data_IF_474791922748
#
_entry.id   IF_474791922748
#
_cell.length_a   1.000
_cell.length_b   1.000
_cell.length_c   1.000
_cell.angle_alpha   90.00
_cell.angle_beta   90.00
_cell.angle_gamma   90.00
#
_symmetry.space_group_name_H-M   'P 1'
#
loop_
_entity.id
_entity.type
_entity.pdbx_description
1 polymer ?
#
# COMPACT_ATOMS: atom_id res chain seq x y z
N UNK A 1 4.19 15.17 -24.79
CA UNK A 1 4.55 14.37 -23.87
C UNK A 1 3.52 13.13 -23.92
N UNK A 2 2.96 11.97 -23.89
CA UNK A 2 2.02 10.87 -24.23
C UNK A 2 2.82 10.46 -22.59
N UNK A 3 0.65 10.85 -22.00
CA UNK A 3 0.60 10.35 -20.61
C UNK A 3 0.26 9.16 -21.40
N UNK A 4 0.53 7.91 -20.54
CA UNK A 4 0.23 6.55 -20.43
C UNK A 4 -0.15 6.37 -19.19
N UNK A 5 -1.85 6.17 -18.97
CA UNK A 5 -2.12 5.28 -17.75
C UNK A 5 -1.90 3.99 -17.60
N UNK A 6 -0.97 4.31 -15.90
CA UNK A 6 -0.63 2.89 -15.69
C UNK A 6 -1.67 2.38 -14.55
N UNK A 7 -1.52 0.78 -14.39
CA UNK A 7 -2.14 0.53 -12.69
C UNK A 7 -1.01 0.49 -11.85
N UNK A 8 -1.59 0.19 -10.41
CA UNK A 8 -1.03 0.14 -9.58
C UNK A 8 0.13 -1.62 -9.72
N UNK A 9 -0.66 -2.25 -10.80
CA UNK A 9 -0.08 -3.49 -10.75
C UNK A 9 1.69 -3.45 -12.00
N UNK A 10 1.09 -2.62 -12.99
CA UNK A 10 2.23 -2.00 -14.08
C UNK A 10 3.29 -1.82 -13.38
N UNK A 11 3.03 -1.08 -12.17
CA UNK A 11 4.73 -0.17 -11.66
C UNK A 11 5.65 -1.12 -11.23
N UNK A 12 5.41 -2.53 -11.05
CA UNK A 12 6.46 -3.86 -11.09
C UNK A 12 6.51 -4.67 -11.91
N UNK A 13 5.25 -4.90 -13.05
CA UNK A 13 5.30 -6.02 -14.43
C UNK A 13 5.84 -4.83 -15.48
N UNK A 14 5.50 -3.80 -15.70
CA UNK A 14 6.06 -3.02 -16.80
C UNK A 14 6.84 -2.44 -16.92
N UNK A 15 7.75 -2.70 -17.79
CA UNK A 15 9.24 -1.61 -18.49
C UNK A 15 8.59 -0.54 -18.65
N UNK A 16 8.97 0.72 -18.11
CA UNK A 16 8.89 1.94 -17.85
C UNK A 16 10.58 2.42 -19.15
N UNK A 17 9.93 3.43 -20.00
CA UNK A 17 10.61 4.26 -21.26
C UNK A 17 11.24 5.04 -20.22
N UNK A 18 12.43 5.23 -20.47
CA UNK A 18 13.20 6.53 -19.66
C UNK A 18 14.34 6.73 -20.94
N UNK A 19 13.92 7.88 -21.15
CA UNK A 19 14.35 8.15 -22.38
C UNK A 19 14.43 7.30 -23.90
N UNK A 20 16.23 6.68 -23.79
CA UNK A 20 15.79 6.12 -24.75
C UNK A 20 15.94 4.12 -23.86
N UNK A 21 15.97 4.32 -22.97
CA UNK A 21 16.48 2.51 -22.02
C UNK A 21 15.05 2.45 -21.45
N UNK A 22 14.95 1.17 -21.71
CA UNK A 22 13.68 0.03 -20.99
C UNK A 22 14.24 0.00 -19.45
N UNK A 23 13.42 0.30 -18.31
CA UNK A 23 13.46 -0.01 -17.25
C UNK A 23 12.29 -0.82 -16.29
N UNK A 24 12.45 -1.65 -15.72
CA UNK A 24 12.09 -2.34 -15.06
C UNK A 24 11.99 -1.64 -13.43
N UNK A 25 11.07 -1.26 -12.59
CA UNK A 25 11.16 -0.94 -11.10
C UNK A 25 11.35 -1.96 -10.87
N UNK A 26 11.88 -2.18 -9.82
CA UNK A 26 11.90 -3.25 -8.46
C UNK A 26 11.38 -3.31 -7.23
N UNK A 27 11.28 -2.17 -6.90
CA UNK A 27 10.57 -1.51 -5.75
C UNK A 27 10.08 0.31 -5.52
N UNK A 28 9.11 0.20 -4.99
CA UNK A 28 8.61 1.39 -4.81
C UNK A 28 9.22 1.83 -3.08
N UNK A 29 9.69 3.22 -2.77
CA UNK A 29 10.19 3.19 -1.23
C UNK A 29 9.88 4.60 -1.00
N UNK A 30 8.96 4.44 -0.26
CA UNK A 30 8.37 5.77 0.08
C UNK A 30 9.84 6.74 1.13
N UNK A 31 9.89 7.70 0.68
CA UNK A 31 11.42 9.00 1.32
C UNK A 31 10.90 9.37 2.36
N UNK A 32 11.64 9.46 3.44
CA UNK A 32 11.40 10.07 4.80
C UNK A 32 11.10 11.43 4.77
N UNK A 33 11.34 12.08 3.93
CA UNK A 33 10.67 13.58 3.59
C UNK A 33 9.45 13.99 3.75
N UNK A 34 8.55 12.71 3.43
CA UNK A 34 7.26 12.61 3.01
C UNK A 34 6.38 12.40 4.64
N UNK A 35 5.70 12.95 4.60
CA UNK A 35 4.62 13.26 6.05
C UNK A 35 4.02 11.58 5.84
N UNK A 36 3.59 11.50 7.17
CA UNK A 36 3.36 9.94 7.67
C UNK A 36 1.98 9.35 7.04
N UNK A 37 1.51 8.45 6.81
CA UNK A 37 0.17 7.65 5.88
C UNK A 37 -1.06 8.32 6.66
N UNK A 38 -1.45 9.48 6.27
CA UNK A 38 -2.47 10.44 6.75
C UNK A 38 -4.03 10.18 6.67
N UNK A 39 -3.94 9.82 5.64
CA UNK A 39 -5.61 8.50 5.18
C UNK A 39 -6.05 8.15 6.43
N UNK A 40 -4.59 7.17 6.85
CA UNK A 40 -5.06 6.05 8.41
C UNK A 40 -5.38 6.73 9.58
N UNK A 41 -5.07 8.22 9.44
CA UNK A 41 -5.52 8.65 11.23
C UNK A 41 -7.21 8.67 11.06
N UNK A 42 -7.60 9.27 12.61
CA UNK A 42 -8.67 8.83 13.03
C UNK A 42 -9.16 10.24 13.44
N UNK A 43 -8.88 11.60 12.85
CA UNK A 43 -10.00 12.42 12.67
C UNK A 43 -10.37 12.49 11.49
N UNK A 44 -11.59 13.19 12.26
CA UNK A 44 -13.14 13.49 11.35
C UNK A 44 -12.72 13.97 9.80
N UNK A 45 -11.96 14.43 9.25
CA UNK A 45 -11.30 14.92 8.07
C UNK A 45 -10.61 13.44 7.49
N UNK A 46 -10.16 13.19 8.10
CA UNK A 46 -8.85 11.96 7.46
C UNK A 46 -10.23 10.18 7.48
N UNK A 47 -10.99 10.64 8.36
CA UNK A 47 -11.94 9.64 8.29
C UNK A 47 -12.97 9.72 7.41
N UNK A 48 -13.57 11.23 7.10
CA UNK A 48 -14.65 11.37 5.77
C UNK A 48 -13.87 10.99 4.17
N UNK A 49 -12.39 11.44 4.01
CA UNK A 49 -11.81 10.88 3.02
C UNK A 49 -11.62 9.68 3.09
N UNK A 50 -10.86 9.29 3.83
CA UNK A 50 -10.74 7.40 3.54
C UNK A 50 -12.26 7.12 3.50
N UNK A 51 -12.98 7.41 4.02
CA UNK A 51 -14.83 6.64 3.46
C UNK A 51 -15.38 6.64 2.24
N UNK A 52 -14.48 7.74 1.67
CA UNK A 52 -14.90 8.81 0.40
C UNK A 52 -14.26 8.12 -0.62
N UNK A 53 -13.20 7.81 -0.17
CA UNK A 53 -11.98 6.99 -0.95
C UNK A 53 -12.34 5.63 -1.21
N UNK A 54 -12.74 5.18 -0.05
CA UNK A 54 -13.12 3.46 -0.46
C UNK A 54 -14.78 2.94 -0.93
N UNK A 55 -15.51 4.27 -0.95
CA UNK A 55 -16.50 4.35 -1.11
C UNK A 55 -16.26 4.18 -2.84
N UNK A 56 -15.68 5.48 -3.50
CA UNK A 56 -15.60 5.25 -4.95
C UNK A 56 -14.92 4.14 -5.65
N UNK A 57 -13.82 3.15 -4.57
CA UNK A 57 -12.80 1.96 -5.20
C UNK A 57 -13.87 1.03 -5.45
N UNK A 58 -14.56 1.24 -4.09
CA UNK A 58 -15.52 0.01 -4.00
C UNK A 58 -17.11 -0.16 -4.72
N UNK A 59 -17.49 1.17 -5.51
CA UNK A 59 -18.44 1.52 -6.21
C UNK A 59 -18.47 1.60 -7.87
N UNK A 60 -16.96 1.75 -8.07
CA UNK A 60 -17.17 2.29 -9.36
C UNK A 60 -15.44 1.23 -10.29
N UNK A 61 -16.25 0.86 -11.45
CA UNK A 61 -15.27 -0.30 -12.26
C UNK A 61 -13.96 0.31 -12.57
N UNK A 62 -13.62 1.36 -12.86
CA UNK A 62 -12.75 1.92 -13.06
C UNK A 62 -12.19 3.49 -12.41
N UNK A 63 -11.56 3.18 -11.62
CA UNK A 63 -11.38 4.20 -10.73
C UNK A 63 -9.66 5.46 -10.87
N UNK A 64 -10.04 6.30 -12.07
CA UNK A 64 -8.42 7.12 -11.85
C UNK A 64 -8.41 7.52 -10.76
N UNK A 65 -6.67 7.41 -10.47
CA UNK A 65 -6.70 8.60 -8.82
C UNK A 65 -5.48 9.55 -9.92
N UNK A 66 -5.59 10.50 -9.30
CA UNK A 66 -4.95 11.75 -9.54
C UNK A 66 -3.48 11.11 -10.07
N UNK A 67 -2.45 12.00 -10.36
CA UNK A 67 -1.23 12.00 -11.23
C UNK A 67 -0.29 11.55 -9.95
N UNK A 68 0.27 10.24 -10.02
CA UNK A 68 1.67 9.96 -8.85
C UNK A 68 2.98 10.01 -10.29
N UNK A 69 3.61 11.04 -8.96
CA UNK A 69 4.87 10.90 -9.88
C UNK A 69 6.11 11.42 -8.99
N UNK A 70 7.26 10.91 -9.28
CA UNK A 70 8.77 10.74 -8.39
C UNK A 70 10.13 10.68 -9.72
N UNK A 71 10.65 10.36 -8.80
CA UNK A 71 12.36 9.47 -9.74
C UNK A 71 12.18 8.37 -9.39
N UNK A 72 12.90 7.88 -10.34
CA UNK A 72 13.90 6.41 -10.48
C UNK A 72 15.41 6.39 -9.83
N UNK A 73 15.80 6.18 -8.82
CA UNK A 73 16.78 6.04 -8.64
C UNK A 73 17.34 4.62 -8.38
N UNK A 74 18.73 4.37 -8.60
CA UNK A 74 19.32 2.86 -7.91
C UNK A 74 19.85 2.93 -6.66
N UNK A 75 19.74 2.32 -5.93
CA UNK A 75 19.94 1.93 -4.49
C UNK A 75 20.22 0.40 -4.35
N UNK A 76 21.28 0.14 -3.54
CA UNK A 76 21.60 -1.07 -3.13
C UNK A 76 20.69 -1.38 -2.18
N UNK A 77 20.29 -2.78 -2.30
CA UNK A 77 19.29 -3.28 -1.27
C UNK A 77 19.68 -4.93 -1.89
N UNK A 78 19.87 -5.32 -0.18
CA UNK A 78 20.72 -6.45 0.21
C UNK A 78 21.73 -6.90 -1.08
N UNK A 79 22.49 -5.76 -1.12
CA UNK A 79 24.18 -5.79 -1.98
C UNK A 79 23.67 -6.11 -3.57
N UNK A 80 22.51 -5.61 -3.77
CA UNK A 80 22.10 -5.56 -5.55
C UNK A 80 22.06 -4.22 -5.73
N UNK A 81 21.87 -3.73 -6.67
CA UNK A 81 21.91 -2.52 -7.48
C UNK A 81 20.26 -2.78 -7.58
N UNK A 82 19.19 -2.02 -7.21
CA UNK A 82 18.10 -1.83 -8.15
C UNK A 82 17.39 -0.74 -8.55
N UNK A 83 16.70 -0.65 -9.62
CA UNK A 83 16.16 0.57 -9.92
C UNK A 83 14.77 0.94 -9.08
N UNK A 84 14.85 1.77 -8.30
CA UNK A 84 13.33 2.03 -7.42
C UNK A 84 12.62 2.92 -7.88
N UNK A 85 11.56 2.77 -7.48
CA UNK A 85 10.76 4.29 -7.80
C UNK A 85 10.73 4.93 -6.46
N UNK A 86 10.84 6.18 -6.44
CA UNK A 86 10.92 7.18 -5.18
C UNK A 86 9.71 8.20 -5.34
N UNK A 87 8.36 8.04 -4.74
CA UNK A 87 7.28 9.02 -5.50
C UNK A 87 7.44 10.79 -4.32
N UNK A 88 7.53 11.67 -5.21
CA UNK A 88 7.80 12.70 -4.94
C UNK A 88 6.30 13.30 -4.63
N UNK A 89 5.12 13.16 -5.20
CA UNK A 89 3.47 13.17 -5.04
C UNK A 89 2.63 11.66 -5.11
N UNK A 90 2.00 11.57 -4.11
CA UNK A 90 1.40 10.36 -4.44
C UNK A 90 1.45 8.93 -3.54
N UNK A 91 2.25 9.62 -2.48
CA UNK A 91 2.57 8.35 -1.78
C UNK A 91 1.13 7.88 -0.65
N UNK A 92 0.32 8.71 -0.38
CA UNK A 92 -0.71 8.42 0.23
C UNK A 92 -1.87 7.24 -0.64
N UNK A 93 -1.67 7.57 -1.91
CA UNK A 93 -2.84 7.23 -3.19
C UNK A 93 -1.93 5.20 -3.17
N UNK A 94 -0.32 5.44 -3.47
CA UNK A 94 0.52 4.50 -3.33
C UNK A 94 0.90 3.35 -1.71
N UNK A 95 0.35 3.74 -0.92
CA UNK A 95 0.31 3.09 0.41
C UNK A 95 -1.45 2.49 0.43
N UNK A 96 -2.51 3.17 -0.04
CA UNK A 96 -3.87 2.73 0.13
C UNK A 96 -4.11 1.68 -0.64
N UNK A 97 -3.16 1.77 -2.41
CA UNK A 97 -3.59 0.73 -3.06
C UNK A 97 -2.50 -0.55 -2.60
N UNK A 98 -1.42 -0.43 -2.12
CA UNK A 98 -0.84 -1.19 -1.07
C UNK A 98 -1.72 -2.04 -0.41
N UNK A 99 -2.07 -1.47 0.63
CA UNK A 99 -3.05 -2.21 1.46
C UNK A 99 -4.30 -2.87 0.80
N UNK A 100 -4.83 -2.34 0.12
CA UNK A 100 -5.92 -2.77 -0.89
C UNK A 100 -5.71 -4.12 -1.58
N UNK A 101 -4.18 -4.23 -1.77
CA UNK A 101 -4.02 -5.26 -2.58
C UNK A 101 -3.36 -6.13 -1.72
N UNK A 102 -2.61 -6.38 -0.78
CA UNK A 102 -2.73 -7.04 0.47
C UNK A 102 -3.97 -7.67 0.94
N UNK A 103 -4.59 -6.53 1.37
CA UNK A 103 -5.78 -7.49 2.09
C UNK A 103 -6.49 -8.35 0.87
N UNK A 104 -6.49 -8.07 -0.23
CA UNK A 104 -7.72 -8.77 -1.33
C UNK A 104 -6.61 -9.89 -1.43
N UNK A 105 -5.47 -10.06 -1.44
CA UNK A 105 -4.66 -11.47 -1.50
C UNK A 105 -4.52 -11.83 -0.01
N UNK A 106 -4.60 -11.64 0.69
CA UNK A 106 -4.73 -12.22 2.18
C UNK A 106 -6.19 -12.68 2.58
N UNK A 107 -6.85 -12.62 1.64
CA UNK A 107 -8.29 -12.47 2.26
C UNK A 107 -9.35 -13.73 1.21
N UNK A 108 -8.31 -13.97 -0.13
CA UNK A 108 -8.52 -14.45 -1.06
C UNK A 108 -9.71 -13.96 -2.09
N UNK A 109 -9.66 -12.38 -2.12
CA UNK A 109 -10.58 -11.97 -2.39
C UNK A 109 -10.21 -11.28 -3.79
N UNK A 110 -8.80 -11.41 -4.27
CA UNK A 110 -8.46 -11.46 -5.76
C UNK A 110 -7.79 -12.30 -6.00
N UNK A 111 -7.42 -12.93 -7.48
CA UNK A 111 -6.84 -13.67 -7.90
C UNK A 111 -5.19 -13.11 -8.58
N UNK A 112 -5.40 -12.07 -8.42
CA UNK A 112 -4.23 -11.37 -8.45
C UNK A 112 -3.46 -11.27 -7.44
N UNK A 113 -2.16 -12.30 -8.44
CA UNK A 113 -0.25 -12.58 -7.87
C UNK A 113 0.39 -11.19 -7.48
N UNK A 114 0.47 -10.24 -6.76
CA UNK A 114 1.32 -9.04 -7.11
C UNK A 114 2.92 -9.42 -5.66
N UNK A 115 3.65 -9.44 -6.16
CA UNK A 115 4.83 -9.09 -4.99
C UNK A 115 4.53 -7.95 -4.43
N UNK A 116 4.19 -7.99 -3.45
CA UNK A 116 4.01 -6.75 -2.23
C UNK A 116 4.99 -6.73 -1.39
N UNK A 117 5.94 -7.38 -1.55
CA UNK A 117 7.30 -6.89 -0.70
C UNK A 117 8.49 -5.79 -1.50
N UNK A 118 7.82 -5.72 -2.68
CA UNK A 118 8.55 -4.49 -3.72
C UNK A 118 7.97 -3.30 -3.00
N UNK A 119 7.31 -3.11 -2.32
CA UNK A 119 6.69 -1.75 -1.32
C UNK A 119 7.61 -1.33 0.02
N UNK A 120 8.06 -0.60 0.45
CA UNK A 120 8.62 -0.32 1.51
C UNK A 120 8.56 1.33 1.46
N UNK A 121 8.81 1.57 3.04
CA UNK A 121 9.32 2.72 3.44
C UNK A 121 10.79 2.97 3.60
N UNK A 122 11.37 3.92 2.84
CA UNK A 122 13.02 3.96 3.19
C UNK A 122 13.78 4.08 4.34
N UNK A 123 12.93 4.49 4.62
CA UNK A 123 13.63 5.49 6.10
C UNK A 123 13.12 5.31 7.44
N UNK A 124 11.93 4.86 7.49
CA UNK A 124 10.76 5.17 8.63
C UNK A 124 11.14 3.80 8.90
N UNK A 125 12.08 3.21 9.78
CA UNK A 125 12.31 1.73 10.10
C UNK A 125 10.83 0.51 10.66
N UNK A 126 9.99 1.30 11.64
CA UNK A 126 8.92 0.72 12.01
C UNK A 126 8.16 0.28 10.71
N UNK A 127 8.07 1.45 9.89
CA UNK A 127 7.31 1.69 9.02
C UNK A 127 7.43 0.36 7.51
N UNK A 128 9.31 0.41 7.62
CA UNK A 128 9.74 -0.79 6.93
C UNK A 128 9.79 -2.08 7.16
N UNK A 129 9.72 -2.01 8.34
CA UNK A 129 10.11 -3.68 8.77
C UNK A 129 8.10 -3.80 9.38
N UNK A 130 7.12 -2.93 9.14
CA UNK A 130 5.95 -3.35 9.46
C UNK A 130 5.10 -3.83 8.15
N UNK A 131 5.99 -3.01 7.05
CA UNK A 131 5.46 -3.67 5.43
C UNK A 131 5.83 -5.22 5.30
N UNK A 132 7.65 -5.29 5.61
CA UNK A 132 7.89 -6.72 5.48
C UNK A 132 7.19 -7.90 6.31
N UNK A 133 7.14 -7.39 7.12
CA UNK A 133 5.88 -8.26 7.61
C UNK A 133 4.44 -8.80 7.76
N UNK A 134 3.81 -7.49 7.56
CA UNK A 134 2.69 -7.64 7.27
C UNK A 134 2.52 -8.31 5.82
N UNK A 135 3.83 -8.30 4.92
CA UNK A 135 3.47 -9.20 3.45
C UNK A 135 3.59 -10.48 3.48
N UNK A 136 4.70 -10.99 4.48
CA UNK A 136 5.08 -12.37 4.73
C UNK A 136 4.79 -13.09 5.51
N UNK A 137 4.13 -12.62 7.00
CA UNK A 137 3.31 -13.37 7.69
C UNK A 137 1.76 -13.92 7.75
N UNK A 138 0.97 -14.56 7.90
CA UNK A 138 0.22 -15.24 8.36
C UNK A 138 -0.64 -14.59 8.84
N UNK A 139 -2.16 -13.74 8.81
CA UNK A 139 -3.09 -13.12 10.11
C UNK A 139 -4.33 -13.72 9.14
N UNK A 140 -5.18 -13.64 9.91
CA UNK A 140 -6.60 -14.15 9.91
C UNK A 140 -7.93 -12.94 9.56
N UNK A 141 -8.63 -13.15 9.23
CA UNK A 141 -9.69 -12.11 8.91
C UNK A 141 -10.68 -12.73 9.89
N UNK A 142 -11.12 -11.68 11.23
CA UNK A 142 -11.73 -12.30 11.86
C UNK A 142 -13.31 -11.47 11.78
N UNK A 143 -14.22 -12.14 12.44
CA UNK A 143 -16.10 -12.00 12.54
C UNK A 143 -16.21 -10.80 13.24
N UNK A 144 -15.77 -10.51 14.80
CA UNK A 144 -15.74 -10.07 15.86
C UNK A 144 -15.42 -8.82 16.23
N UNK A 145 -13.63 -9.06 15.97
CA UNK A 145 -13.12 -8.26 16.16
C UNK A 145 -12.27 -7.32 14.96
N UNK A 146 -11.35 -6.38 14.97
CA UNK A 146 -10.64 -5.56 13.99
C UNK A 146 -9.51 -6.55 13.65
N UNK A 147 -9.30 -6.20 12.53
CA UNK A 147 -8.16 -6.51 11.75
C UNK A 147 -6.83 -6.03 12.55
N UNK A 148 -6.90 -5.10 12.41
CA UNK A 148 -5.64 -4.29 13.14
C UNK A 148 -5.22 -5.20 14.78
N UNK A 149 -6.55 -5.47 15.12
CA UNK A 149 -6.59 -6.32 16.63
C UNK A 149 -6.24 -7.32 17.11
N UNK A 150 -6.32 -8.15 15.95
CA UNK A 150 -5.47 -9.53 15.48
C UNK A 150 -4.29 -9.21 15.06
N UNK A 151 -3.49 -8.70 14.12
CA UNK A 151 -2.61 -8.30 13.68
C UNK A 151 -1.26 -7.82 15.04
N UNK A 152 -2.22 -6.92 15.96
CA UNK A 152 -1.18 -6.71 17.06
C UNK A 152 -1.49 -7.88 18.11
N UNK A 153 -2.36 -8.50 17.95
CA UNK A 153 -2.38 -9.76 19.47
C UNK A 153 -1.43 -11.09 18.41
N UNK A 154 -0.62 -10.85 17.63
CA UNK A 154 0.15 -11.74 16.64
C UNK A 154 1.31 -11.54 17.19
N UNK A 155 2.27 -13.30 16.89
CA UNK A 155 3.68 -13.11 17.75
C UNK A 155 4.73 -12.16 16.60
N UNK A 156 4.28 -12.10 15.59
CA UNK A 156 5.19 -11.14 15.02
C UNK A 156 5.22 -9.66 15.07
N UNK A 157 4.07 -9.17 15.96
CA UNK A 157 3.96 -7.71 15.61
C UNK A 157 4.79 -7.25 16.83
N UNK A 158 5.92 -6.19 16.31
CA UNK A 158 6.07 -5.59 17.30
C UNK A 158 5.47 -4.44 18.23
N UNK A 159 6.29 -4.29 19.02
CA UNK A 159 5.67 -3.41 20.17
C UNK A 159 6.24 -1.70 20.00
N UNK A 160 7.05 -1.47 19.42
CA UNK A 160 7.55 -0.29 19.02
C UNK A 160 6.95 0.15 17.61
N UNK A 161 6.28 -0.55 16.78
CA UNK A 161 5.13 -0.48 15.51
C UNK A 161 4.32 0.25 16.41
N UNK A 162 3.47 0.09 17.71
CA UNK A 162 2.18 0.92 18.02
C UNK A 162 2.49 2.18 17.87
N UNK A 163 3.72 2.80 18.13
CA UNK A 163 3.80 4.30 18.36
C UNK A 163 4.15 4.97 16.86
N UNK A 164 4.41 4.10 15.94
CA UNK A 164 4.75 4.43 14.27
C UNK A 164 3.34 5.35 14.14
N UNK A 165 3.34 6.44 13.75
CA UNK A 165 1.45 6.74 13.22
C UNK A 165 1.32 6.31 11.52
N UNK A 166 2.58 5.58 10.61
CA UNK A 166 2.46 5.09 9.45
C UNK A 166 1.88 4.04 9.27
N UNK A 167 2.69 3.26 11.33
CA UNK A 167 1.86 1.48 10.80
C UNK A 167 0.43 1.57 11.61
N UNK A 168 0.22 2.65 12.96
CA UNK A 168 -1.53 2.85 12.93
C UNK A 168 -1.82 3.32 11.77
N UNK A 169 -1.74 4.51 11.00
CA UNK A 169 -2.60 4.54 9.77
C UNK A 169 -2.31 3.45 8.80
N UNK A 170 -1.93 2.16 8.52
CA UNK A 170 -2.05 1.11 7.95
C UNK A 170 -2.63 0.29 8.25
N UNK A 171 -3.02 0.07 9.93
CA UNK A 171 -3.89 -1.07 10.44
C UNK A 171 -5.56 -0.37 10.45
N UNK A 172 -5.05 1.15 11.00
CA UNK A 172 -6.74 1.79 10.66
C UNK A 172 -7.35 1.51 9.39
N UNK A 173 -6.28 1.62 8.02
CA UNK A 173 -6.99 1.63 6.91
C UNK A 173 -7.87 0.13 6.56
N UNK A 174 -6.97 -0.76 7.46
CA UNK A 174 -7.06 -2.17 6.91
C UNK A 174 -9.12 -2.13 7.45
N UNK A 175 -8.86 -2.28 8.67
CA UNK A 175 -10.13 -1.91 9.72
C UNK A 175 -11.08 -1.59 8.38
N UNK A 176 -10.82 -0.36 7.83
CA UNK A 176 -11.68 -0.05 6.91
C UNK A 176 -12.34 0.06 5.85
N UNK A 177 -10.71 -0.98 5.11
CA UNK A 177 -11.12 -1.51 4.27
C UNK A 177 -11.63 -3.35 4.33
N UNK A 178 -11.83 -3.99 5.37
CA UNK A 178 -12.48 -5.21 6.10
C UNK A 178 -13.75 -4.52 6.33
N UNK A 179 -14.54 -3.66 6.98
CA UNK A 179 -15.55 -3.35 7.15
C UNK A 179 -16.43 -2.96 5.99
N UNK A 180 -15.68 -2.19 4.85
CA UNK A 180 -16.06 -2.11 3.41
C UNK A 180 -16.96 -3.37 2.85
N UNK A 181 -15.75 -4.77 2.71
CA UNK A 181 -15.34 -6.22 2.48
C UNK A 181 -16.52 -6.80 2.78
N UNK A 182 -17.16 -6.47 4.14
CA UNK A 182 -18.12 -6.96 4.52
C UNK A 182 -19.76 -6.98 4.29
N UNK A 183 -19.65 -5.81 3.52
CA UNK A 183 -21.11 -4.77 3.10
C UNK A 183 -20.86 -5.11 1.65
N UNK A 184 -19.99 -5.83 0.71
CA UNK A 184 -20.46 -6.12 -0.60
C UNK A 184 -19.94 -7.39 -0.53
N UNK A 185 -20.75 -7.92 -1.87
CA UNK A 185 -21.12 -9.15 -2.66
C UNK A 185 -19.51 -9.64 -3.41
N UNK A 186 -18.76 -8.22 -3.70
CA UNK A 186 -17.60 -8.81 -4.49
C UNK A 186 -16.65 -7.40 -4.39
N UNK A 187 -15.27 -8.26 -4.30
CA UNK A 187 -14.18 -6.99 -4.17
C UNK A 187 -14.10 -6.50 -5.49
N UNK A 188 -13.31 -5.31 -5.12
CA UNK A 188 -13.48 -4.11 -6.42
C UNK A 188 -12.47 -5.35 -7.58
N UNK A 189 -12.27 -4.90 -8.99
CA UNK A 189 -10.88 -5.24 -9.51
C UNK A 189 -10.43 -4.29 -10.20
N UNK A 190 -8.98 -4.46 -9.08
CA UNK A 190 -8.10 -3.18 -9.09
C UNK A 190 -6.92 -3.50 -9.78
#
# INVERSE_FOLDING_TARGET
MSTTLHSFMDIFETEFIDGEDKVQLKKIAIPLIQRDYAQGRTDKNATDVRNNLLTDIFSYKNVHFDLVFGSKEKRIIDGKEMNCFIPVDGQQRLTTLFLLYLYGQKAGKTNTELDLSKFSYDTRRAASDFCESITSEEWFFPNDKKVSEVIKDSSWFMNYWEKDPTVEGMLNMLDAIHEKCKRITSYPNL
#
